data_IF_079138496166
#
_entry.id   IF_079138496166
#
_cell.length_a   1.000
_cell.length_b   1.000
_cell.length_c   1.000
_cell.angle_alpha   90.00
_cell.angle_beta   90.00
_cell.angle_gamma   90.00
#
_symmetry.space_group_name_H-M   'P 1'
#
loop_
_entity.id
_entity.type
_entity.pdbx_description
1 polymer ?
#
# COMPACT_ATOMS: atom_id res chain seq x y z
N UNK A 1 20.10 23.51 -3.89
CA UNK A 1 19.04 23.60 -3.08
C UNK A 1 19.79 23.63 -1.71
N UNK A 2 19.79 24.43 -1.10
CA UNK A 2 20.36 25.66 -0.08
C UNK A 2 18.92 26.24 1.02
N UNK A 3 19.16 24.59 2.10
CA UNK A 3 18.04 25.56 3.11
C UNK A 3 17.75 24.04 3.83
N UNK A 4 17.43 22.90 3.24
CA UNK A 4 16.81 21.49 3.97
C UNK A 4 17.93 21.17 4.97
N UNK A 5 17.55 21.36 6.23
CA UNK A 5 17.82 20.16 6.97
C UNK A 5 17.44 18.90 7.15
N UNK A 6 18.62 17.87 6.93
CA UNK A 6 17.98 16.51 6.93
C UNK A 6 18.33 15.80 8.38
N UNK A 7 17.14 15.55 9.01
CA UNK A 7 17.05 15.24 10.43
C UNK A 7 16.89 13.66 10.69
N UNK A 8 17.19 13.17 10.96
CA UNK A 8 16.18 12.06 11.52
C UNK A 8 15.43 12.12 12.32
N UNK A 9 13.73 11.07 12.06
CA UNK A 9 12.50 11.07 11.88
C UNK A 9 12.67 10.55 13.66
N UNK A 10 11.82 11.19 14.32
CA UNK A 10 11.66 9.90 15.55
C UNK A 10 10.03 9.73 16.05
N UNK A 11 8.86 9.71 15.19
CA UNK A 11 7.78 9.10 15.48
C UNK A 11 7.45 7.85 15.61
N UNK A 12 6.50 7.79 15.65
CA UNK A 12 5.61 6.50 15.48
C UNK A 12 5.68 5.90 14.20
N UNK A 13 6.22 6.29 12.94
CA UNK A 13 6.49 5.71 11.74
C UNK A 13 7.59 4.96 11.64
N UNK A 14 8.77 5.45 12.48
CA UNK A 14 10.18 4.97 12.15
C UNK A 14 10.23 3.77 13.22
N UNK A 15 9.75 2.63 13.02
CA UNK A 15 10.10 1.25 13.54
C UNK A 15 11.02 0.28 12.60
N UNK A 16 11.18 -1.23 13.61
CA UNK A 16 11.91 -1.83 12.34
C UNK A 16 10.76 -3.27 12.98
N UNK A 17 10.83 -4.20 12.31
CA UNK A 17 10.40 -5.65 11.95
C UNK A 17 10.55 -5.82 14.10
N UNK A 18 11.81 -5.69 14.52
CA UNK A 18 12.31 -6.66 15.58
C UNK A 18 11.61 -5.67 16.94
N UNK A 19 10.68 -4.16 16.18
CA UNK A 19 10.13 -3.76 17.74
C UNK A 19 8.83 -4.18 17.53
N UNK A 20 8.59 -5.17 17.24
CA UNK A 20 6.69 -5.97 17.15
C UNK A 20 7.20 -7.36 16.94
N UNK A 21 8.09 -8.00 17.79
CA UNK A 21 8.53 -9.41 18.11
C UNK A 21 7.51 -9.76 18.84
N UNK A 22 7.26 -9.39 20.02
CA UNK A 22 6.32 -9.22 21.40
C UNK A 22 5.36 -8.26 21.14
N UNK A 23 5.15 -6.92 20.66
CA UNK A 23 3.92 -6.35 20.68
C UNK A 23 3.21 -6.59 19.39
N UNK A 24 1.72 -6.61 19.64
CA UNK A 24 0.86 -7.15 18.80
C UNK A 24 -0.36 -5.75 18.94
N UNK A 25 -0.08 -4.93 18.89
CA UNK A 25 -1.41 -3.59 19.16
C UNK A 25 -1.27 -3.37 17.70
N UNK A 26 -0.77 -3.97 16.96
CA UNK A 26 -1.20 -3.86 15.09
C UNK A 26 -1.74 -4.67 15.33
N UNK A 27 -2.60 -5.16 15.60
CA UNK A 27 -3.16 -6.95 15.19
C UNK A 27 -4.93 -6.39 16.16
N UNK A 28 -6.05 -6.05 15.15
CA UNK A 28 -6.99 -5.72 15.41
C UNK A 28 -8.51 -6.98 15.19
N UNK A 29 -8.57 -7.47 16.11
CA UNK A 29 -9.80 -8.94 16.42
C UNK A 29 -10.55 -8.58 16.45
N UNK A 30 -11.74 -8.94 15.48
CA UNK A 30 -13.12 -8.50 15.32
C UNK A 30 -13.82 -10.08 15.63
N UNK A 31 -14.61 -9.28 17.07
CA UNK A 31 -15.58 -10.23 17.49
C UNK A 31 -16.87 -10.41 17.08
N UNK A 32 -17.97 -11.36 17.45
CA UNK A 32 -18.83 -12.16 16.65
C UNK A 32 -19.69 -10.40 16.44
N UNK A 33 -20.22 -9.68 17.75
CA UNK A 33 -20.64 -8.29 17.58
C UNK A 33 -20.28 -7.41 15.86
N UNK A 34 -18.82 -7.47 15.82
CA UNK A 34 -18.14 -7.27 14.82
C UNK A 34 -18.94 -8.16 13.28
N UNK A 35 -18.43 -8.93 13.42
CA UNK A 35 -19.46 -9.81 12.34
C UNK A 35 -20.38 -9.87 11.77
N UNK A 36 -21.79 -9.48 13.07
CA UNK A 36 -23.01 -9.46 12.97
C UNK A 36 -22.85 -8.26 11.85
N UNK A 37 -22.71 -6.93 12.37
CA UNK A 37 -23.04 -5.85 12.15
C UNK A 37 -22.26 -5.48 10.39
N UNK A 38 -21.27 -6.24 10.07
CA UNK A 38 -20.87 -6.79 8.86
C UNK A 38 -22.31 -7.53 7.77
N UNK A 39 -22.87 -8.43 8.52
CA UNK A 39 -23.97 -9.15 8.05
C UNK A 39 -25.46 -8.27 7.62
N UNK A 40 -25.41 -7.41 8.49
CA UNK A 40 -26.86 -6.78 8.97
C UNK A 40 -26.27 -5.33 7.51
N UNK A 41 -24.94 -4.50 7.82
CA UNK A 41 -25.15 -3.75 6.88
C UNK A 41 -25.16 -4.49 4.98
N UNK A 42 -24.56 -5.73 4.88
CA UNK A 42 -24.63 -6.32 4.04
C UNK A 42 -26.05 -6.75 3.10
N UNK A 43 -26.88 -7.42 4.10
CA UNK A 43 -28.18 -7.21 4.19
C UNK A 43 -29.30 -6.31 3.59
N UNK A 44 -28.82 -4.60 4.30
CA UNK A 44 -29.34 -3.91 4.11
C UNK A 44 -28.71 -3.36 2.55
N UNK A 45 -27.30 -3.35 1.77
CA UNK A 45 -26.99 -2.91 0.94
C UNK A 45 -27.50 -3.62 0.17
N UNK A 46 -27.76 -4.84 0.18
CA UNK A 46 -29.08 -6.27 -0.86
C UNK A 46 -30.10 -5.60 -1.17
N UNK A 47 -30.96 -5.44 -0.02
CA UNK A 47 -32.24 -4.78 -0.60
C UNK A 47 -32.26 -3.94 -1.02
N UNK A 48 -31.43 -2.82 -0.97
CA UNK A 48 -31.96 -1.30 -1.50
C UNK A 48 -30.85 -1.34 -3.33
N UNK A 49 -30.17 -2.87 -3.51
CA UNK A 49 -29.63 -3.02 -4.18
C UNK A 49 -28.57 -2.31 -4.98
N UNK A 50 -27.82 -1.94 -3.95
CA UNK A 50 -26.73 -0.66 -3.97
C UNK A 50 -25.04 -1.70 -4.55
N UNK A 51 -24.73 -1.28 -5.46
CA UNK A 51 -23.07 -1.58 -6.11
C UNK A 51 -21.92 -1.18 -5.24
N UNK A 52 -20.78 -1.35 -5.12
CA UNK A 52 -19.70 -1.04 -4.70
C UNK A 52 -19.20 0.28 -4.63
N UNK A 53 -20.15 0.96 -6.03
CA UNK A 53 -18.98 2.54 -6.04
C UNK A 53 -19.99 3.32 -5.60
N UNK A 54 -21.61 2.96 -4.99
CA UNK A 54 -22.26 3.56 -4.64
C UNK A 54 -22.17 3.46 -2.92
N UNK A 55 -21.15 2.67 -2.33
CA UNK A 55 -20.82 2.61 -0.91
C UNK A 55 -20.35 3.25 -0.31
N UNK A 56 -21.09 3.84 0.71
CA UNK A 56 -19.97 5.13 1.95
C UNK A 56 -20.20 4.57 3.56
N UNK A 57 -19.90 4.87 4.48
CA UNK A 57 -19.91 5.00 5.83
C UNK A 57 -21.47 5.28 6.33
N UNK A 58 -21.90 6.11 5.63
CA UNK A 58 -23.51 6.17 5.85
C UNK A 58 -24.47 5.41 5.55
N UNK A 59 -24.24 4.29 4.09
CA UNK A 59 -24.99 3.52 3.73
C UNK A 59 -24.76 2.11 4.08
N UNK A 60 -23.34 1.92 4.82
CA UNK A 60 -23.07 0.48 5.31
C UNK A 60 -22.52 1.19 6.57
N UNK A 61 -23.37 0.90 7.65
CA UNK A 61 -23.61 1.18 8.85
C UNK A 61 -22.38 0.35 9.39
N UNK A 62 -21.76 1.01 10.52
CA UNK A 62 -21.19 -0.13 11.80
C UNK A 62 -21.10 0.57 13.06
N UNK A 63 -22.09 0.59 13.86
CA UNK A 63 -21.85 0.75 14.81
C UNK A 63 -20.84 1.00 15.74
N UNK A 64 -20.03 -0.27 16.03
CA UNK A 64 -19.26 -0.71 16.84
C UNK A 64 -17.79 -0.58 15.75
N UNK A 65 -17.77 -1.33 15.02
CA UNK A 65 -16.75 -1.70 14.12
C UNK A 65 -16.09 -0.43 13.42
N UNK A 66 -17.28 0.77 13.27
CA UNK A 66 -16.07 1.96 13.10
C UNK A 66 -15.47 2.54 13.74
N UNK A 67 -15.60 2.38 14.71
CA UNK A 67 -14.15 2.47 15.49
C UNK A 67 -13.14 1.87 15.76
N UNK A 68 -13.29 1.01 15.47
CA UNK A 68 -12.02 0.04 15.03
C UNK A 68 -11.41 0.66 13.53
N UNK A 69 -12.34 0.54 12.94
CA UNK A 69 -11.96 1.44 11.10
C UNK A 69 -11.47 2.91 11.65
N UNK A 70 -11.90 3.79 12.13
CA UNK A 70 -10.96 5.09 12.82
C UNK A 70 -9.44 5.06 13.32
N UNK A 71 -9.56 3.89 14.33
CA UNK A 71 -8.10 3.27 15.21
C UNK A 71 -7.37 2.58 13.87
N UNK A 72 -7.62 2.12 12.92
CA UNK A 72 -6.75 1.72 11.66
C UNK A 72 -6.45 2.73 10.72
N UNK A 73 -7.17 4.11 10.80
CA UNK A 73 -7.08 4.63 9.94
C UNK A 73 -6.39 5.73 10.52
N UNK A 74 -6.46 5.65 11.69
CA UNK A 74 -5.12 6.79 12.73
C UNK A 74 -3.96 6.21 12.87
N UNK A 75 -3.88 5.06 12.62
CA UNK A 75 -2.36 3.84 12.87
C UNK A 75 -1.91 4.09 11.56
N UNK A 76 -2.73 3.72 10.34
CA UNK A 76 -1.80 4.11 9.55
C UNK A 76 -2.31 5.31 8.80
N UNK A 77 -2.15 6.31 8.89
CA UNK A 77 -2.38 7.26 8.18
C UNK A 77 -1.08 8.37 9.25
N UNK A 78 -1.33 8.41 10.58
CA UNK A 78 -0.63 8.93 11.22
C UNK A 78 0.18 8.43 12.46
N UNK A 79 0.49 7.16 12.59
CA UNK A 79 0.70 6.40 13.51
C UNK A 79 2.08 6.00 12.91
N UNK A 80 1.94 3.77 13.12
CA UNK A 80 3.15 3.47 12.29
C UNK A 80 2.68 2.87 11.42
N UNK A 81 1.63 3.65 10.48
CA UNK A 81 1.53 2.94 9.08
C UNK A 81 1.44 2.15 8.51
N UNK A 82 0.85 1.24 9.47
CA UNK A 82 0.16 -0.27 9.03
C UNK A 82 -0.62 -0.97 10.17
N UNK A 83 -1.64 -1.50 9.84
CA UNK A 83 -2.52 -2.27 10.52
C UNK A 83 -3.04 -3.83 10.57
N UNK A 84 -3.44 -4.88 10.83
CA UNK A 84 -3.80 -6.23 10.78
C UNK A 84 -5.15 -6.41 10.98
N UNK A 85 -6.21 -6.55 10.56
CA UNK A 85 -7.57 -6.77 10.87
C UNK A 85 -7.97 -8.04 10.64
N UNK A 86 -7.89 -9.28 11.84
CA UNK A 86 -8.09 -10.55 11.82
C UNK A 86 -9.81 -10.75 12.11
N UNK A 87 -10.04 -11.84 11.72
CA UNK A 87 -11.85 -12.02 12.11
C UNK A 87 -12.55 -11.82 11.55
N UNK A 88 -12.00 -11.05 9.69
CA UNK A 88 -13.14 -10.85 8.79
C UNK A 88 -13.83 -11.86 7.98
N UNK A 89 -15.40 -11.97 8.11
CA UNK A 89 -15.69 -13.02 7.91
C UNK A 89 -15.84 -13.49 6.39
N UNK A 90 -15.06 -14.71 5.94
CA UNK A 90 -15.17 -15.06 4.55
C UNK A 90 -16.05 -16.34 4.37
N UNK A 91 -16.14 -17.52 5.51
CA UNK A 91 -17.13 -18.18 5.26
C UNK A 91 -18.34 -18.10 4.77
N UNK A 92 -19.32 -19.02 3.59
CA UNK A 92 -20.77 -19.00 3.55
C UNK A 92 -20.65 -17.72 2.81
N UNK A 93 -19.75 -17.00 2.02
CA UNK A 93 -19.94 -15.82 1.56
C UNK A 93 -19.44 -15.56 0.03
N UNK A 94 -20.55 -15.67 -1.25
CA UNK A 94 -19.86 -15.20 -2.77
C UNK A 94 -18.78 -14.05 -2.33
N UNK A 95 -18.05 -14.00 -3.42
CA UNK A 95 -16.99 -13.06 -4.23
C UNK A 95 -17.57 -11.94 -3.89
N UNK A 96 -18.47 -11.67 -4.41
CA UNK A 96 -19.83 -10.39 -4.71
C UNK A 96 -20.07 -10.18 -2.99
N UNK A 97 -20.52 -10.62 -2.31
CA UNK A 97 -20.95 -10.60 -1.03
C UNK A 97 -19.19 -9.84 -0.08
N UNK A 98 -18.18 -10.50 -0.49
CA UNK A 98 -17.31 -10.11 0.19
C UNK A 98 -16.68 -8.86 -0.66
N UNK A 99 -17.04 -8.51 -1.65
CA UNK A 99 -16.19 -7.24 -2.33
C UNK A 99 -17.37 -5.87 -1.23
N UNK A 100 -18.32 -6.36 -1.16
CA UNK A 100 -19.66 -4.98 -0.91
C UNK A 100 -19.03 -5.22 0.88
N UNK A 101 -18.95 -6.21 1.46
CA UNK A 101 -18.46 -6.04 2.95
C UNK A 101 -17.19 -5.08 3.10
N UNK A 102 -16.29 -6.01 2.47
CA UNK A 102 -15.01 -5.74 2.26
C UNK A 102 -14.58 -4.09 2.15
N UNK A 103 -15.46 -3.10 0.75
CA UNK A 103 -15.15 -2.00 0.53
C UNK A 103 -16.06 -0.84 1.39
N UNK A 104 -17.50 -1.79 2.16
CA UNK A 104 -18.35 -0.76 2.84
C UNK A 104 -17.24 -1.26 4.51
N UNK A 105 -16.37 -1.77 4.57
CA UNK A 105 -15.73 -1.82 5.71
C UNK A 105 -14.74 -0.64 5.14
N UNK A 106 -14.02 -0.36 4.12
CA UNK A 106 -13.27 0.61 3.78
C UNK A 106 -13.62 1.70 3.33
N UNK A 107 -15.15 2.28 3.48
CA UNK A 107 -15.55 2.89 3.53
C UNK A 107 -15.14 4.17 4.71
N UNK A 108 -14.99 3.15 5.81
CA UNK A 108 -15.28 3.67 7.27
C UNK A 108 -13.57 4.24 7.83
N UNK A 109 -12.84 3.56 6.54
CA UNK A 109 -11.08 4.34 6.81
C UNK A 109 -10.83 5.51 5.86
N UNK A 110 -11.34 5.45 4.67
CA UNK A 110 -10.99 6.42 3.82
C UNK A 110 -11.98 6.28 2.10
N UNK A 111 -11.61 6.87 1.26
CA UNK A 111 -12.19 7.09 0.22
C UNK A 111 -11.66 5.84 -1.48
N UNK A 112 -12.48 5.46 -1.68
CA UNK A 112 -11.84 4.47 -2.57
C UNK A 112 -11.46 4.95 -3.54
N UNK A 113 -10.75 4.90 -4.26
CA UNK A 113 -9.93 5.37 -5.89
C UNK A 113 -9.86 4.18 -6.78
N UNK A 114 -9.73 4.32 -7.86
CA UNK A 114 -9.84 3.48 -9.35
C UNK A 114 -8.10 3.26 -9.11
N UNK A 115 -8.47 2.06 -9.85
CA UNK A 115 -7.16 1.52 -9.00
C UNK A 115 -6.55 0.73 -10.07
N UNK A 116 -6.76 1.31 -11.88
CA UNK A 116 -6.18 1.07 -13.41
C UNK A 116 -7.49 1.66 -14.17
N UNK A 117 -6.83 2.11 -15.22
CA UNK A 117 -7.44 2.33 -16.60
C UNK A 117 -8.56 1.64 -16.81
N UNK A 118 -9.07 0.54 -16.27
CA UNK A 118 -10.57 -0.04 -16.29
C UNK A 118 -11.70 0.52 -15.22
N UNK A 119 -11.23 1.59 -14.04
CA UNK A 119 -11.61 1.83 -13.30
C UNK A 119 -12.21 1.26 -11.80
N UNK A 120 -11.59 -0.31 -11.80
CA UNK A 120 -11.79 -0.67 -10.91
C UNK A 120 -11.44 -0.35 -9.40
N UNK A 121 -12.62 -0.48 -8.43
CA UNK A 121 -12.45 -0.15 -7.10
C UNK A 121 -11.79 -1.42 -6.21
N UNK A 122 -12.09 -2.52 -6.99
CA UNK A 122 -12.06 -3.38 -6.01
C UNK A 122 -11.37 -4.40 -6.93
N UNK A 123 -9.52 -5.20 -7.15
CA UNK A 123 -8.83 -5.79 -8.18
C UNK A 123 -8.57 -7.28 -7.06
N UNK A 124 -9.07 -8.03 -7.78
CA UNK A 124 -8.43 -9.88 -7.23
C UNK A 124 -7.42 -10.09 -7.90
N UNK A 125 -6.52 -10.42 -6.66
CA UNK A 125 -5.45 -10.76 -7.10
C UNK A 125 -4.77 -11.94 -6.56
N UNK A 126 -4.99 -13.02 -7.55
CA UNK A 126 -5.10 -14.75 -7.82
C UNK A 126 -3.78 -15.00 -8.19
N UNK A 127 -3.25 -16.48 -8.47
CA UNK A 127 -2.34 -17.01 -9.04
C UNK A 127 -2.85 -16.71 -10.96
N UNK A 128 -3.61 -16.23 -10.99
CA UNK A 128 -3.43 -15.56 -12.28
C UNK A 128 -4.97 -15.82 -13.01
N UNK A 129 -5.96 -16.62 -12.58
CA UNK A 129 -7.14 -17.07 -12.87
C UNK A 129 -8.62 -16.24 -12.96
N UNK A 130 -8.30 -14.96 -12.42
CA UNK A 130 -9.00 -14.11 -11.96
C UNK A 130 -8.20 -12.18 -12.20
N UNK A 131 -7.10 -12.69 -12.79
CA UNK A 131 -6.53 -11.61 -13.02
C UNK A 131 -7.13 -10.51 -13.80
N UNK A 132 -7.26 -9.39 -13.57
CA UNK A 132 -8.01 -7.69 -13.85
C UNK A 132 -7.08 -8.03 -15.48
N UNK A 133 -7.85 -7.11 -16.22
CA UNK A 133 -7.14 -6.78 -17.62
C UNK A 133 -6.64 -5.13 -17.41
N UNK A 134 -5.54 -5.35 -17.04
CA UNK A 134 -4.30 -4.14 -17.08
C UNK A 134 -3.39 -4.10 -17.57
N UNK A 135 -3.08 -3.21 -17.91
CA UNK A 135 -1.97 -2.99 -19.19
C UNK A 135 -1.08 -3.87 -18.92
N UNK A 136 0.06 -2.74 -18.39
CA UNK A 136 1.35 -3.69 -17.84
C UNK A 136 1.65 -3.46 -16.43
N UNK A 137 0.73 -2.97 -16.09
CA UNK A 137 0.67 -3.14 -14.36
C UNK A 137 0.09 -5.13 -14.46
N UNK A 138 1.38 -5.74 -13.34
CA UNK A 138 0.66 -6.96 -13.45
C UNK A 138 0.24 -7.28 -11.96
N UNK A 139 -0.66 -7.76 -11.60
CA UNK A 139 -1.18 -8.40 -10.62
C UNK A 139 -1.28 -10.30 -11.06
N UNK A 140 -1.00 -10.85 -9.85
CA UNK A 140 -1.72 -12.03 -9.84
C UNK A 140 -0.82 -12.94 -11.02
N UNK A 141 0.73 -13.56 -10.82
CA UNK A 141 1.71 -14.21 -10.58
C UNK A 141 1.83 -14.39 -9.66
N UNK A 142 2.17 -16.10 -9.28
CA UNK A 142 3.00 -16.45 -8.13
C UNK A 142 4.23 -16.32 -8.39
N UNK A 143 5.34 -14.80 -7.95
CA UNK A 143 6.60 -14.57 -7.38
C UNK A 143 6.44 -13.52 -6.61
N UNK A 144 7.83 -13.54 -5.70
CA UNK A 144 8.35 -12.32 -5.26
C UNK A 144 8.13 -11.19 -5.65
N UNK A 145 7.33 -10.51 -5.18
CA UNK A 145 6.60 -9.05 -5.35
C UNK A 145 8.28 -8.16 -4.96
N UNK A 146 9.09 -7.42 -5.27
CA UNK A 146 9.65 -6.47 -4.75
C UNK A 146 9.21 -5.59 -3.50
N UNK A 147 9.51 -5.19 -2.29
CA UNK A 147 8.99 -4.30 -1.28
C UNK A 147 8.99 -2.49 -2.56
N UNK A 148 7.56 -1.84 -2.49
CA UNK A 148 7.41 -0.75 -3.12
C UNK A 148 6.01 -0.03 -1.78
N UNK A 149 5.93 1.23 -2.64
CA UNK A 149 4.86 2.10 -2.37
C UNK A 149 3.82 2.54 -3.48
N UNK A 150 2.74 2.05 -3.39
CA UNK A 150 1.87 2.08 -4.45
C UNK A 150 0.88 3.70 -4.74
N UNK A 151 0.73 4.33 -5.21
CA UNK A 151 0.25 5.79 -5.43
C UNK A 151 -0.75 6.40 -4.70
N UNK A 152 -1.15 5.09 -3.87
CA UNK A 152 -2.21 6.10 -3.20
C UNK A 152 -1.74 6.24 -1.16
N UNK A 153 -2.62 6.84 -0.83
CA UNK A 153 -2.09 7.09 0.62
C UNK A 153 -1.90 5.23 1.52
N UNK A 154 -3.47 4.61 1.46
CA UNK A 154 -3.50 3.52 1.65
C UNK A 154 -3.67 2.49 0.81
N UNK A 155 -3.36 1.30 0.95
CA UNK A 155 -3.59 0.36 0.39
C UNK A 155 -3.94 -0.64 1.33
N UNK A 156 -4.95 -1.12 1.13
CA UNK A 156 -6.17 -2.80 1.52
C UNK A 156 -5.87 -3.66 0.62
N UNK A 157 -5.63 -4.83 1.45
CA UNK A 157 -5.73 -6.26 1.16
C UNK A 157 -6.64 -6.97 2.32
N UNK A 158 -7.78 -7.64 0.74
CA UNK A 158 -8.40 -9.06 2.17
C UNK A 158 -7.56 -10.24 1.66
N UNK A 159 -7.48 -11.13 2.60
CA UNK A 159 -7.10 -12.56 2.38
C UNK A 159 -8.48 -12.67 2.30
N UNK A 160 -8.77 -13.68 1.21
CA UNK A 160 -10.26 -14.75 0.68
C UNK A 160 -9.96 -16.04 0.35
N UNK A 161 -8.50 -16.39 0.10
CA UNK A 161 -8.32 -17.66 0.54
C UNK A 161 -6.64 -17.61 0.71
N UNK A 162 -6.26 -18.52 1.54
CA UNK A 162 -4.63 -18.50 1.49
C UNK A 162 -4.13 -19.42 0.76
N UNK A 163 -2.90 -18.97 0.18
CA UNK A 163 -2.26 -19.56 -0.25
C UNK A 163 -1.58 -21.13 0.34
N UNK A 164 -1.46 -21.97 -0.49
CA UNK A 164 -1.43 -23.17 -0.09
C UNK A 164 0.21 -23.81 0.59
N UNK A 165 1.06 -22.70 0.22
CA UNK A 165 2.52 -22.46 0.51
C UNK A 165 2.60 -21.54 2.06
N UNK A 166 1.37 -20.88 2.43
CA UNK A 166 1.52 -19.60 3.37
C UNK A 166 2.86 -19.02 3.08
N UNK A 167 2.94 -17.73 1.99
CA UNK A 167 3.92 -17.25 2.43
C UNK A 167 3.78 -15.90 2.84
N UNK A 168 4.78 -15.75 3.62
CA UNK A 168 4.58 -14.12 4.49
C UNK A 168 4.42 -13.13 3.92
N UNK A 169 3.81 -11.68 3.96
CA UNK A 169 3.92 -10.74 3.53
C UNK A 169 5.00 -10.09 4.44
N UNK A 170 5.62 -9.16 3.81
CA UNK A 170 6.50 -8.32 4.47
C UNK A 170 6.38 -6.93 4.07
N UNK A 171 6.43 -5.92 5.66
CA UNK A 171 6.01 -4.69 5.65
C UNK A 171 7.89 -4.12 5.55
N UNK A 172 8.00 -2.76 5.96
CA UNK A 172 9.30 -2.09 6.28
C UNK A 172 9.05 -0.47 6.38
N UNK A 173 9.28 -0.10 7.30
CA UNK A 173 9.21 1.73 7.20
C UNK A 173 10.31 2.49 5.85
N UNK A 174 9.56 2.89 5.71
CA UNK A 174 10.35 4.06 4.57
C UNK A 174 11.06 5.23 5.51
N UNK A 175 10.18 5.45 7.03
CA UNK A 175 10.82 6.49 7.80
C UNK A 175 12.25 5.70 8.17
N UNK A 176 11.83 4.48 8.23
CA UNK A 176 13.52 3.59 9.22
C UNK A 176 14.21 3.49 7.83
N UNK A 177 13.71 3.35 6.48
CA UNK A 177 14.87 3.15 5.81
C UNK A 177 15.32 4.76 5.43
N UNK A 178 14.98 5.87 5.27
CA UNK A 178 15.41 7.51 5.53
C UNK A 178 16.22 7.61 6.44
N UNK A 179 15.68 7.21 7.83
CA UNK A 179 16.95 7.51 9.21
C UNK A 179 18.20 6.35 8.41
N UNK A 180 18.15 5.46 8.46
CA UNK A 180 19.79 3.89 7.97
C UNK A 180 20.10 4.77 6.93
N UNK A 181 20.01 5.24 5.75
CA UNK A 181 20.42 6.36 4.95
C UNK A 181 21.32 7.50 5.25
N UNK A 182 20.57 8.17 6.38
CA UNK A 182 20.81 9.44 6.71
C UNK A 182 21.89 9.29 7.20
N UNK A 183 22.09 7.90 8.29
CA UNK A 183 23.38 7.44 8.78
C UNK A 183 24.50 6.97 8.27
N UNK A 184 24.03 5.86 7.16
CA UNK A 184 24.98 4.67 6.66
C UNK A 184 25.62 5.69 5.49
N UNK A 185 24.96 6.53 4.52
CA UNK A 185 25.08 7.12 3.28
C UNK A 185 24.34 8.34 3.29
N UNK A 186 24.89 9.61 3.94
CA UNK A 186 24.29 10.67 3.82
C UNK A 186 24.40 11.63 2.33
N UNK A 187 25.71 11.15 1.93
CA UNK A 187 25.62 11.59 0.47
C UNK A 187 25.07 11.39 -0.50
N UNK A 188 24.38 10.16 -0.20
CA UNK A 188 23.07 9.77 -1.06
C UNK A 188 21.92 11.01 -1.15
N UNK A 189 21.38 11.49 -0.34
CA UNK A 189 20.29 12.18 0.22
C UNK A 189 19.68 13.12 -0.90
N UNK A 190 21.00 13.97 -1.69
CA UNK A 190 20.59 14.81 -2.68
C UNK A 190 19.84 14.10 -3.61
N UNK A 191 20.62 12.99 -3.75
CA UNK A 191 20.15 12.18 -4.69
C UNK A 191 18.72 11.49 -4.99
N UNK A 192 18.52 10.93 -3.58
CA UNK A 192 16.88 10.69 -3.07
C UNK A 192 15.77 11.74 -3.20
N UNK A 193 16.12 13.22 -3.03
CA UNK A 193 15.37 14.11 -2.94
C UNK A 193 15.13 14.51 -4.16
N UNK A 194 16.64 14.39 -5.23
CA UNK A 194 15.99 14.97 -6.79
C UNK A 194 15.24 14.17 -7.51
N UNK A 195 15.25 12.65 -6.88
CA UNK A 195 14.21 11.53 -7.83
C UNK A 195 14.45 11.26 -8.84
N UNK A 196 13.51 10.12 -9.48
CA UNK A 196 13.63 9.39 -10.63
C UNK A 196 12.33 9.13 -11.54
N UNK A 197 12.81 9.51 -12.99
CA UNK A 197 11.16 9.19 -13.37
C UNK A 197 10.83 7.58 -13.22
N UNK A 198 9.34 7.88 -13.47
CA UNK A 198 8.46 6.74 -13.60
C UNK A 198 7.89 6.39 -14.88
N UNK A 199 7.25 5.28 -14.76
CA UNK A 199 7.29 4.32 -16.17
C UNK A 199 5.52 4.64 -15.29
N UNK A 200 4.84 4.69 -16.80
CA UNK A 200 3.00 5.08 -16.80
C UNK A 200 2.60 3.61 -16.65
N UNK A 201 3.29 2.70 -16.93
CA UNK A 201 3.04 1.37 -17.06
C UNK A 201 1.54 1.05 -18.17
N UNK A 202 2.00 1.90 -18.90
CA UNK A 202 0.37 1.78 -20.23
C UNK A 202 -1.01 2.54 -19.50
N UNK A 203 -0.71 3.35 -18.64
CA UNK A 203 -1.92 4.00 -17.79
C UNK A 203 -1.75 5.68 -18.49
N UNK A 204 -1.78 5.70 -19.81
CA UNK A 204 -1.34 7.04 -20.30
C UNK A 204 -2.27 6.97 -21.45
N UNK A 205 -2.99 8.39 -21.75
CA UNK A 205 -3.20 8.30 -23.31
C UNK A 205 -2.86 8.37 -24.58
N UNK A 206 -3.15 7.96 -25.46
CA UNK A 206 -2.23 8.16 -26.82
C UNK A 206 -1.29 9.16 -27.12
N UNK A 207 -2.00 10.24 -26.66
CA UNK A 207 -0.83 11.30 -26.85
C UNK A 207 -0.31 11.81 -25.51
N UNK A 208 0.02 11.34 -25.01
CA UNK A 208 0.64 11.63 -23.57
C UNK A 208 2.07 10.32 -23.20
N UNK A 209 3.09 11.33 -22.50
CA UNK A 209 3.97 10.90 -22.07
C UNK A 209 3.79 9.19 -21.78
N UNK A 210 4.55 8.21 -22.31
CA UNK A 210 4.73 6.79 -21.10
C UNK A 210 5.42 7.08 -20.15
N UNK A 211 6.20 7.79 -19.94
CA UNK A 211 7.09 8.24 -18.63
C UNK A 211 5.99 9.47 -17.70
N UNK A 212 6.30 10.04 -16.66
CA UNK A 212 6.38 11.48 -15.94
C UNK A 212 6.61 12.06 -16.72
N UNK A 213 8.36 12.35 -17.10
CA UNK A 213 8.16 13.66 -17.87
C UNK A 213 9.21 14.18 -17.08
N UNK A 214 9.16 14.03 -15.87
CA UNK A 214 10.26 14.66 -14.72
C UNK A 214 10.39 13.69 -13.64
N UNK A 215 11.35 13.98 -12.55
CA UNK A 215 11.98 13.82 -11.54
C UNK A 215 11.08 13.13 -10.12
N UNK A 216 10.78 12.21 -9.92
CA UNK A 216 9.39 11.63 -8.99
C UNK A 216 10.31 11.95 -7.30
N UNK A 217 10.57 13.08 -6.67
CA UNK A 217 11.39 12.47 -5.33
C UNK A 217 11.11 11.17 -4.85
N UNK A 218 12.26 10.62 -4.12
CA UNK A 218 11.94 9.50 -3.65
C UNK A 218 11.44 9.71 -2.09
N UNK A 219 12.49 10.56 -1.60
CA UNK A 219 11.86 11.28 -0.24
C UNK A 219 11.70 12.77 -0.54
N UNK A 220 10.43 13.38 0.19
CA UNK A 220 9.66 14.92 0.11
C UNK A 220 9.84 15.00 1.41
N UNK A 221 10.26 16.02 1.90
CA UNK A 221 10.54 16.92 3.07
C UNK A 221 9.47 18.08 2.93
N UNK A 222 8.26 18.27 3.82
CA UNK A 222 7.52 19.28 3.88
C UNK A 222 6.67 19.53 5.00
N UNK A 223 6.50 20.39 5.53
CA UNK A 223 5.58 20.90 7.04
C UNK A 223 6.23 20.08 8.34
N UNK A 224 7.72 19.90 8.25
CA UNK A 224 8.01 19.19 9.40
C UNK A 224 7.75 17.47 9.25
N UNK A 225 7.23 16.72 7.90
CA UNK A 225 6.98 15.59 7.52
C UNK A 225 7.48 15.21 6.49
N UNK A 226 8.33 13.95 7.04
CA UNK A 226 9.22 13.09 5.83
C UNK A 226 8.05 12.07 4.69
N UNK A 227 8.05 12.09 3.61
CA UNK A 227 6.98 11.31 2.54
C UNK A 227 8.07 10.54 1.85
N UNK A 228 7.64 9.44 1.52
CA UNK A 228 8.23 8.58 0.36
C UNK A 228 7.20 7.90 -0.36
N UNK A 229 7.96 7.87 -1.86
CA UNK A 229 7.82 7.67 -3.22
C UNK A 229 8.78 6.55 -3.86
N UNK A 230 8.39 5.13 -3.85
CA UNK A 230 9.29 4.24 -4.12
C UNK A 230 8.87 3.26 -4.84
N UNK A 231 9.45 3.25 -6.32
CA UNK A 231 9.02 1.64 -6.78
C UNK A 231 10.19 1.24 -8.11
N UNK A 232 10.57 0.77 -7.61
CA UNK A 232 12.16 0.25 -8.30
C UNK A 232 11.35 -0.51 -9.79
N UNK A 233 10.50 -1.09 -9.80
CA UNK A 233 10.15 -1.51 -11.15
C UNK A 233 9.87 -0.37 -12.13
N UNK A 234 9.35 0.59 -11.82
CA UNK A 234 8.65 1.78 -12.37
C UNK A 234 9.68 2.67 -12.87
N UNK A 235 10.64 3.03 -12.25
CA UNK A 235 12.06 3.59 -12.06
C UNK A 235 12.99 2.84 -13.19
N UNK A 236 12.97 1.58 -13.51
CA UNK A 236 13.31 0.85 -14.15
C UNK A 236 13.30 0.90 -15.73
N UNK A 237 11.59 0.77 -15.44
CA UNK A 237 10.42 0.97 -16.76
C UNK A 237 10.90 2.05 -17.46
N UNK A 238 10.70 3.25 -16.94
CA UNK A 238 10.97 4.24 -17.58
C UNK A 238 12.01 4.69 -18.13
N UNK A 239 13.34 4.23 -17.79
CA UNK A 239 14.90 3.99 -18.34
C UNK A 239 14.55 3.85 -19.16
N UNK A 240 14.33 2.23 -19.20
CA UNK A 240 13.93 1.49 -20.63
C UNK A 240 12.86 2.13 -21.92
N UNK A 241 12.40 2.94 -21.25
CA UNK A 241 11.46 3.58 -22.51
C UNK A 241 12.42 4.28 -22.96
N UNK A 242 13.19 5.23 -22.86
CA UNK A 242 13.91 6.21 -23.19
C UNK A 242 15.32 5.54 -23.24
N UNK A 243 15.24 3.91 -23.99
CA UNK A 243 16.61 3.02 -24.12
C UNK A 243 17.85 4.07 -23.24
N UNK A 244 17.71 4.27 -22.08
CA UNK A 244 18.76 4.85 -21.30
C UNK A 244 18.71 3.97 -20.16
N UNK A 245 19.79 3.32 -19.69
CA UNK A 245 20.15 2.28 -18.40
C UNK A 245 20.11 2.87 -17.39
N UNK A 246 19.90 2.59 -16.36
CA UNK A 246 20.25 2.98 -14.90
C UNK A 246 21.14 3.12 -14.62
N UNK A 247 21.72 4.24 -14.11
CA UNK A 247 23.56 4.28 -14.23
C UNK A 247 23.85 3.39 -12.93
N UNK A 248 25.06 2.81 -12.67
CA UNK A 248 25.77 2.53 -11.55
C UNK A 248 25.44 2.94 -10.20
N UNK A 249 25.58 4.34 -10.08
CA UNK A 249 25.48 4.89 -8.85
C UNK A 249 24.06 5.08 -8.47
N UNK A 250 22.90 5.24 -9.70
CA UNK A 250 21.69 5.08 -8.93
C UNK A 250 21.17 3.70 -8.84
N UNK A 251 21.70 2.64 -9.04
CA UNK A 251 21.49 1.05 -9.05
C UNK A 251 21.62 0.60 -7.39
N UNK A 252 23.06 1.24 -7.25
CA UNK A 252 23.71 0.96 -5.69
C UNK A 252 22.79 1.76 -4.89
N UNK A 253 21.98 3.16 -5.21
CA UNK A 253 21.43 3.97 -3.82
C UNK A 253 19.66 3.06 -3.72
N UNK A 254 19.41 2.16 -4.86
CA UNK A 254 18.72 1.38 -4.61
C UNK A 254 18.43 -0.33 -4.25
N UNK A 255 19.38 -0.89 -4.26
CA UNK A 255 19.96 -1.97 -3.98
C UNK A 255 20.25 -1.08 -2.72
N UNK A 256 21.06 -0.36 -1.58
CA UNK A 256 21.04 -0.33 -0.79
C UNK A 256 19.56 -0.16 0.03
N UNK A 257 18.76 0.33 -0.85
CA UNK A 257 16.99 0.75 -0.10
C UNK A 257 16.48 -0.89 0.36
N UNK A 258 16.71 -1.70 -0.54
CA UNK A 258 16.41 -3.00 -0.74
C UNK A 258 17.38 -3.70 0.13
N UNK A 259 18.56 -3.24 0.71
CA UNK A 259 18.67 -4.17 1.65
C UNK A 259 18.52 -3.83 3.06
N UNK A 260 18.56 -2.55 3.28
CA UNK A 260 17.74 -1.85 4.36
C UNK A 260 16.40 -2.04 5.00
N UNK A 261 15.47 -2.41 3.36
CA UNK A 261 13.80 -2.35 4.00
C UNK A 261 14.04 -4.27 3.99
N UNK A 262 15.06 -4.82 3.71
CA UNK A 262 15.25 -6.75 3.87
C UNK A 262 15.77 -6.73 5.54
N UNK A 263 16.59 -5.85 5.64
CA UNK A 263 16.90 -6.04 7.42
C UNK A 263 16.09 -5.78 8.15
N UNK A 264 15.25 -4.26 7.84
CA UNK A 264 14.93 -3.65 8.86
C UNK A 264 12.75 -3.99 8.86
N UNK A 265 12.95 -5.30 7.75
CA UNK A 265 11.24 -5.40 7.66
C UNK A 265 10.72 -6.52 8.67
N UNK A 266 8.92 -6.13 8.85
CA UNK A 266 8.49 -7.05 9.84
C UNK A 266 7.54 -7.88 8.36
N UNK A 267 7.81 -9.21 8.96
CA UNK A 267 7.19 -9.86 8.24
C UNK A 267 6.04 -10.97 9.23
N UNK A 268 4.65 -10.98 8.79
CA UNK A 268 3.68 -11.97 8.89
C UNK A 268 2.86 -12.52 8.35
N UNK A 269 1.93 -13.71 8.61
CA UNK A 269 0.73 -14.45 7.28
C UNK A 269 -0.26 -13.87 6.93
#
# INVERSE_FOLDING_TARGET
MNGISLEPVQDASAWCGADFETDRTWEYVLDDTHRRELDLALAGVKDRGLTVAQLSAANFPLPTLSKIAAAVGEDVGTGRGFALLRGFPIDGYENSDLELMYYGLCRHIGTGMTQNSDGGLIHYVTDGVLKPNQGNRAVGFPKLVSMHVDLMDIVTLLCVRQAGDEPESYLASSITIYNEILKRRPDLMPRLLDGFEWDRMDEHGDDESATSGYRVPLFSLANGQVSCRYNRSWMKAANARKSQPMSAEDEAVLDLIDEIAAETRLAFP
#
